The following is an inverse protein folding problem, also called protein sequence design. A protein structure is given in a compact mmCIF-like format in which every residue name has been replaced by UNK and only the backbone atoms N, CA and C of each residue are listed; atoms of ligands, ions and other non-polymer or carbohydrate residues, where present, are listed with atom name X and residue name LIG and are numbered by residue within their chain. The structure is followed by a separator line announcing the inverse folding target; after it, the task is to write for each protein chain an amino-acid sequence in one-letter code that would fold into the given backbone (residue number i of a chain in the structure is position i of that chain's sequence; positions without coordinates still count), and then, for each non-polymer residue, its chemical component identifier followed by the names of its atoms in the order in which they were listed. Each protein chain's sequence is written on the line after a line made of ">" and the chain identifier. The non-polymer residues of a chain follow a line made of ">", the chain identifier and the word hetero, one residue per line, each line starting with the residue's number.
data_IF_423767206904
#
_entry.id   IF_423767206904
#
_cell.length_a   1.000
_cell.length_b   1.000
_cell.length_c   1.000
_cell.angle_alpha   90.00
_cell.angle_beta   90.00
_cell.angle_gamma   90.00
#
_symmetry.space_group_name_H-M   'P 1'
#
loop_
_entity.id
_entity.type
_entity.pdbx_description
1 polymer ?
#
# COMPACT_ATOMS: atom_id res chain seq x y z
N UNK A 1 0.52 -7.15 17.02
CA UNK A 1 0.14 -8.10 15.87
C UNK A 1 -0.04 -6.70 15.05
N UNK A 2 0.49 -6.81 13.94
CA UNK A 2 -0.05 -5.59 12.65
C UNK A 2 -1.13 -5.48 11.96
N UNK A 3 -1.73 -4.87 12.39
CA UNK A 3 -3.60 -4.92 11.81
C UNK A 3 -3.18 -4.09 10.75
N UNK A 4 -2.50 -4.84 9.46
CA UNK A 4 -2.74 -4.71 8.41
C UNK A 4 -4.11 -4.70 7.67
N UNK A 5 -4.96 -3.84 7.25
CA UNK A 5 -5.93 -3.85 6.94
C UNK A 5 -5.84 -4.93 5.22
N UNK A 6 -6.95 -5.79 5.91
CA UNK A 6 -7.29 -7.23 4.74
C UNK A 6 -8.06 -6.47 4.12
N UNK A 7 -7.30 -6.29 3.06
CA UNK A 7 -8.36 -5.99 2.10
C UNK A 7 -9.18 -7.13 1.23
N UNK A 8 -10.50 -7.24 0.83
CA UNK A 8 -11.09 -8.42 0.49
C UNK A 8 -10.55 -8.26 -1.34
N UNK A 9 -10.55 -7.20 -1.94
CA UNK A 9 -9.91 -7.47 -3.35
C UNK A 9 -9.03 -6.66 -3.76
N UNK A 10 -8.20 -6.88 -4.65
CA UNK A 10 -6.84 -6.14 -4.74
C UNK A 10 -7.42 -4.45 -5.30
N UNK A 11 -8.72 -4.95 -5.77
CA UNK A 11 -8.64 -3.53 -6.00
C UNK A 11 -9.41 -2.55 -5.23
N UNK A 12 -9.69 -2.98 -3.97
CA UNK A 12 -10.09 -2.25 -3.02
C UNK A 12 -8.71 -1.79 -2.16
N UNK A 13 -7.12 -2.10 -2.32
CA UNK A 13 -6.03 -1.61 -1.96
C UNK A 13 -5.60 -0.43 -2.63
N UNK A 14 -6.23 -0.20 -4.15
CA UNK A 14 -5.66 0.56 -4.81
C UNK A 14 -6.05 2.29 -4.45
N UNK A 15 -7.06 2.27 -3.78
CA UNK A 15 -7.44 3.53 -3.34
C UNK A 15 -6.66 4.14 -1.98
N UNK A 16 -6.40 2.98 -1.20
CA UNK A 16 -5.74 3.24 0.11
C UNK A 16 -4.09 3.40 -0.44
N UNK A 17 -3.77 2.64 -1.60
CA UNK A 17 -1.88 3.19 -1.82
C UNK A 17 -2.21 4.06 -2.49
N UNK A 18 -2.83 5.12 -3.29
CA UNK A 18 -2.95 6.08 -4.12
C UNK A 18 -3.15 7.25 -2.86
N UNK A 19 -4.00 7.22 -1.48
CA UNK A 19 -3.86 8.19 -1.20
C UNK A 19 -2.51 8.05 0.23
N UNK A 20 -2.23 7.19 0.19
CA UNK A 20 -0.81 7.18 1.21
C UNK A 20 0.10 7.75 0.12
N UNK A 21 0.27 7.66 -0.88
CA UNK A 21 1.44 8.03 -1.86
C UNK A 21 1.62 9.78 -1.74
N UNK A 22 -0.07 10.17 -2.40
CA UNK A 22 -0.55 11.50 -2.20
C UNK A 22 -0.25 11.93 -0.99
N UNK A 23 -0.14 11.89 -0.04
CA UNK A 23 0.36 11.87 1.33
C UNK A 23 1.48 11.79 1.73
N UNK A 24 2.28 11.07 1.03
CA UNK A 24 3.36 10.74 1.47
C UNK A 24 4.29 11.97 0.27
N UNK A 25 3.72 12.58 -0.80
CA UNK A 25 4.12 13.40 -1.10
C UNK A 25 4.46 14.83 -1.32
N UNK A 26 3.19 15.45 -0.28
CA UNK A 26 2.98 16.43 0.33
C UNK A 26 3.89 16.08 1.55
N UNK A 27 4.11 15.24 2.47
CA UNK A 27 5.09 15.05 4.15
C UNK A 27 6.48 15.22 3.30
N UNK A 28 7.02 14.89 1.46
CA UNK A 28 7.87 15.08 1.21
C UNK A 28 8.38 16.87 1.07
N UNK A 29 7.47 17.35 1.01
CA UNK A 29 7.68 19.01 1.10
C UNK A 29 8.41 19.61 2.72
N UNK A 30 8.26 18.76 3.90
CA UNK A 30 8.80 18.95 4.95
C UNK A 30 9.96 18.18 5.26
N UNK A 31 10.86 18.80 5.64
CA UNK A 31 12.11 17.76 5.87
C UNK A 31 12.34 17.00 7.22
N UNK A 32 11.31 17.45 8.26
CA UNK A 32 10.89 16.93 9.20
C UNK A 32 9.65 15.32 9.42
N UNK A 33 9.15 15.71 7.75
CA UNK A 33 7.79 14.26 7.90
C UNK A 33 8.76 13.23 7.15
N UNK A 34 10.18 13.40 6.39
CA UNK A 34 10.62 12.47 5.35
C UNK A 34 10.38 10.88 5.57
N UNK A 35 10.76 10.62 7.15
CA UNK A 35 10.65 9.30 7.75
C UNK A 35 9.42 8.62 7.66
N UNK A 36 7.90 9.31 7.75
CA UNK A 36 6.92 9.15 7.46
C UNK A 36 6.54 9.52 5.86
N UNK A 37 7.30 10.32 5.59
CA UNK A 37 6.51 9.86 4.09
C UNK A 37 7.23 8.93 3.45
N UNK A 38 8.36 7.74 3.99
CA UNK A 38 9.25 6.90 3.38
C UNK A 38 8.38 6.09 4.15
N UNK A 39 8.20 5.99 5.19
CA UNK A 39 6.95 4.64 5.95
C UNK A 39 5.99 4.51 5.27
N UNK A 40 5.30 5.65 4.57
CA UNK A 40 4.18 5.75 3.39
C UNK A 40 4.22 5.10 2.25
N UNK A 41 5.29 5.02 1.97
CA UNK A 41 5.76 4.98 0.52
C UNK A 41 6.18 3.21 0.44
N UNK A 42 7.05 2.73 1.47
CA UNK A 42 7.17 1.44 1.90
C UNK A 42 6.06 0.46 2.69
N UNK A 43 5.25 1.00 2.91
CA UNK A 43 3.90 1.07 2.72
C UNK A 43 2.48 0.33 2.07
N UNK A 44 2.55 1.52 0.79
CA UNK A 44 1.81 1.39 -0.40
C UNK A 44 2.77 0.23 -1.09
N UNK A 45 4.32 -0.15 -1.43
CA UNK A 45 4.47 -0.95 -1.99
C UNK A 45 4.49 -2.30 -1.40
N UNK A 46 4.66 -2.79 -0.15
CA UNK A 46 4.22 -3.86 0.49
C UNK A 46 2.71 -4.27 0.25
N UNK A 47 1.87 -3.12 0.51
CA UNK A 47 0.42 -3.62 -0.13
C UNK A 47 0.25 -4.02 -1.56
N UNK A 48 0.81 -3.44 -2.63
CA UNK A 48 0.92 -3.95 -3.58
C UNK A 48 1.05 -4.99 -3.85
N UNK A 49 2.44 -5.21 -3.14
CA UNK A 49 2.86 -6.63 -3.46
C UNK A 49 2.14 -7.80 -2.69
N UNK A 50 1.68 -7.19 -1.95
CA UNK A 50 0.53 -8.67 -1.25
C UNK A 50 -0.67 -8.55 -2.10
N UNK A 51 -1.40 -7.26 -2.74
CA UNK A 51 -2.43 -7.63 -3.48
C UNK A 51 -2.34 -8.31 -4.86
N UNK A 52 -0.96 -8.21 -5.09
CA UNK A 52 -0.49 -8.73 -5.86
C UNK A 52 -0.19 -10.45 -6.59
N UNK A 53 0.16 -10.65 -5.12
CA UNK A 53 0.21 -11.98 -4.76
C UNK A 53 -1.03 -12.96 -4.65
N UNK A 54 -2.26 -11.92 -3.94
CA UNK A 54 -3.44 -12.51 -4.09
C UNK A 54 -3.89 -12.81 -5.59
N UNK A 55 -3.76 -12.01 -6.01
CA UNK A 55 -4.20 -12.03 -7.99
C UNK A 55 -3.82 -13.31 -8.34
N UNK A 56 -2.57 -13.53 -8.27
CA UNK A 56 -1.75 -14.98 -8.73
C UNK A 56 -2.08 -15.95 -7.74
N UNK A 57 -2.84 -16.30 -6.64
CA UNK A 57 -3.33 -17.26 -6.11
C UNK A 57 -4.33 -17.70 -6.06
N UNK A 58 -5.53 -16.63 -6.69
CA UNK A 58 -6.92 -16.65 -7.24
C UNK A 58 -6.64 -17.14 -8.28
N UNK A 59 -5.53 -17.92 -9.16
CA UNK A 59 -6.15 -18.14 -10.52
C UNK A 59 -6.68 -19.50 -10.23
N UNK A 60 -7.65 -19.51 -10.89
CA UNK A 60 -8.46 -20.74 -11.51
C UNK A 60 -7.90 -22.33 -11.31
N UNK A 61 -7.58 -23.29 -10.23
CA UNK A 61 -6.82 -24.86 -11.07
C UNK A 61 -8.14 -24.95 -11.91
N UNK A 62 -8.01 -25.45 -12.84
CA UNK A 62 -8.71 -26.00 -14.02
C UNK A 62 -7.99 -27.55 -13.91
#
# INVERSE_FOLDING_TARGET
>A
MPNHPVFATPADAIRPIAAALEAAQFLALDPQAKDLSNDLIAWAQETAAQMAIKMQNEKPTD
#
